data_IF_456520927108
#
_entry.id   IF_456520927108
#
_cell.length_a   1.000
_cell.length_b   1.000
_cell.length_c   1.000
_cell.angle_alpha   90.00
_cell.angle_beta   90.00
_cell.angle_gamma   90.00
#
_symmetry.space_group_name_H-M   'P 1'
#
loop_
_entity.id
_entity.type
_entity.pdbx_description
1 polymer ?
#
# COMPACT_ATOMS: atom_id res chain seq x y z
N UNK A 1 -27.09 -10.46 3.74
CA UNK A 1 -25.29 -10.43 3.96
C UNK A 1 -24.75 -10.36 2.86
N UNK A 2 -23.76 -9.39 2.43
CA UNK A 2 -23.12 -9.49 0.94
C UNK A 2 -21.82 -10.04 1.41
N UNK A 3 -21.53 -10.73 0.38
CA UNK A 3 -20.06 -12.03 0.26
C UNK A 3 -19.03 -11.21 0.46
N UNK A 4 -18.94 -9.86 0.00
CA UNK A 4 -18.01 -8.78 0.84
C UNK A 4 -17.42 -8.47 2.02
N UNK A 5 -18.08 -8.63 3.12
CA UNK A 5 -18.13 -8.31 4.53
C UNK A 5 -16.87 -9.71 5.01
N UNK A 6 -17.63 -11.28 4.37
CA UNK A 6 -17.11 -12.36 4.59
C UNK A 6 -15.58 -12.42 4.34
N UNK A 7 -15.20 -11.92 3.16
CA UNK A 7 -13.78 -12.13 2.79
C UNK A 7 -13.03 -10.88 3.55
N UNK A 8 -13.81 -10.08 3.97
CA UNK A 8 -12.80 -9.14 4.51
C UNK A 8 -12.67 -9.08 6.36
N UNK A 9 -12.96 -10.00 7.01
CA UNK A 9 -13.16 -10.29 8.60
C UNK A 9 -13.72 -9.14 9.08
N UNK A 10 -14.75 -8.44 8.31
CA UNK A 10 -15.65 -6.76 8.96
C UNK A 10 -16.73 -7.44 10.02
N UNK A 11 -16.65 -7.20 11.20
CA UNK A 11 -17.55 -6.80 12.13
C UNK A 11 -19.12 -6.63 11.09
N UNK A 12 -20.37 -7.32 11.39
CA UNK A 12 -21.54 -7.15 10.79
C UNK A 12 -21.81 -5.78 11.41
N UNK A 13 -21.53 -4.97 12.01
CA UNK A 13 -21.71 -3.41 12.47
C UNK A 13 -20.67 -2.62 11.76
N UNK A 14 -19.67 -2.73 11.53
CA UNK A 14 -18.64 -2.11 10.22
C UNK A 14 -19.37 -2.27 9.17
N UNK A 15 -20.03 -3.50 8.87
CA UNK A 15 -20.47 -3.92 7.58
C UNK A 15 -22.06 -2.85 7.11
N UNK A 16 -22.63 -2.56 8.30
CA UNK A 16 -23.68 -1.65 8.33
C UNK A 16 -23.34 -0.31 8.19
N UNK A 17 -22.67 0.22 8.97
CA UNK A 17 -22.01 1.29 8.63
C UNK A 17 -21.39 1.64 7.51
N UNK A 18 -20.53 0.81 6.85
CA UNK A 18 -20.50 0.83 5.27
C UNK A 18 -21.33 0.70 4.28
N UNK A 19 -21.95 0.04 4.87
CA UNK A 19 -23.73 0.16 3.54
C UNK A 19 -24.57 1.43 3.72
N UNK A 20 -24.50 2.05 4.67
CA UNK A 20 -24.99 3.26 5.27
C UNK A 20 -24.00 4.82 4.54
N UNK A 21 -22.94 4.60 4.65
CA UNK A 21 -21.77 5.35 4.00
C UNK A 21 -21.91 5.30 2.63
N UNK A 22 -21.89 4.02 1.78
CA UNK A 22 -22.29 4.06 0.74
C UNK A 22 -23.25 4.58 -0.07
N UNK A 23 -24.66 4.29 0.72
CA UNK A 23 -25.53 5.16 -0.08
C UNK A 23 -25.75 6.73 0.12
N UNK A 24 -24.74 7.27 0.63
CA UNK A 24 -24.36 9.00 0.78
C UNK A 24 -23.00 9.14 -0.40
N UNK A 25 -22.74 8.07 -0.89
CA UNK A 25 -21.36 8.40 -2.06
C UNK A 25 -20.99 6.96 -2.11
N UNK A 26 -20.78 6.30 -2.99
CA UNK A 26 -19.91 4.61 -3.34
C UNK A 26 -18.68 4.85 -2.82
N UNK A 27 -18.66 4.47 -1.62
CA UNK A 27 -17.01 4.20 -0.97
C UNK A 27 -16.70 3.06 -1.50
N UNK A 28 -15.87 2.81 -2.60
CA UNK A 28 -15.01 2.03 -3.14
C UNK A 28 -13.69 1.74 -2.50
N UNK A 29 -13.02 0.65 -2.50
CA UNK A 29 -11.64 0.33 -2.00
C UNK A 29 -11.04 -0.79 -3.08
N UNK A 30 -9.68 -1.15 -3.17
CA UNK A 30 -8.71 -1.74 -3.60
C UNK A 30 -7.57 -2.57 -2.81
N UNK A 31 -7.72 -3.67 -2.73
CA UNK A 31 -6.30 -4.05 -2.26
C UNK A 31 -5.42 -4.38 -3.36
N UNK A 32 -3.65 -4.10 -3.35
CA UNK A 32 -2.67 -3.90 -3.96
C UNK A 32 -1.39 -4.42 -3.66
N UNK A 33 -0.64 -4.71 -4.48
CA UNK A 33 0.31 -5.18 -4.33
C UNK A 33 1.44 -4.12 -5.31
N UNK A 34 2.41 -3.73 -5.15
CA UNK A 34 3.79 -2.82 -5.37
C UNK A 34 4.70 -3.88 -5.77
N UNK A 35 5.73 -4.08 -6.59
CA UNK A 35 6.94 -4.79 -6.24
C UNK A 35 8.49 -4.39 -6.66
N UNK A 36 9.49 -3.92 -6.13
CA UNK A 36 10.73 -4.21 -6.76
C UNK A 36 11.44 -5.18 -7.31
N UNK A 37 12.33 -5.54 -8.16
CA UNK A 37 12.47 -6.44 -8.87
C UNK A 37 14.12 -5.92 -9.55
N UNK A 38 15.15 -6.19 -8.41
CA UNK A 38 16.88 -6.01 -8.84
C UNK A 38 17.56 -7.38 -8.30
N UNK A 39 17.76 -7.92 -9.32
CA UNK A 39 18.59 -9.26 -9.78
C UNK A 39 18.71 -10.43 -8.80
N UNK A 40 18.34 -10.40 -7.78
CA UNK A 40 18.13 -11.54 -6.46
C UNK A 40 17.20 -10.99 -5.32
N UNK A 41 16.49 -9.59 -5.45
CA UNK A 41 16.37 -8.88 -4.80
C UNK A 41 14.42 -8.80 -5.25
N UNK A 42 13.65 -9.72 -4.62
CA UNK A 42 12.49 -8.97 -4.82
C UNK A 42 11.28 -8.41 -3.43
N UNK A 43 11.27 -7.22 -3.72
CA UNK A 43 10.71 -6.14 -2.21
C UNK A 43 9.38 -6.31 -2.39
N UNK A 44 8.93 -6.43 -2.30
CA UNK A 44 7.15 -6.22 -1.55
C UNK A 44 6.63 -5.15 -0.90
N UNK A 45 5.31 -4.47 -1.33
CA UNK A 45 4.68 -3.60 -0.77
C UNK A 45 3.17 -3.47 -1.05
N UNK A 46 2.48 -3.58 0.12
CA UNK A 46 1.06 -4.10 -0.22
C UNK A 46 0.27 -3.27 0.79
N UNK A 47 -1.08 -3.00 0.41
CA UNK A 47 -2.11 -2.47 1.19
C UNK A 47 -3.84 -2.43 0.37
N UNK A 48 -3.94 -1.46 1.52
CA UNK A 48 -5.85 -1.11 0.83
C UNK A 48 -5.89 0.11 0.85
N UNK A 49 -6.31 0.98 0.04
CA UNK A 49 -7.06 1.79 0.21
C UNK A 49 -8.22 2.28 -0.38
N UNK A 50 -9.19 3.00 -0.08
CA UNK A 50 -10.50 3.70 0.13
C UNK A 50 -10.28 4.48 -0.77
N UNK A 51 -12.08 4.75 -1.42
CA UNK A 51 -12.15 6.27 -2.28
C UNK A 51 -13.00 6.65 -2.32
N UNK A 52 -13.71 7.98 -2.98
CA UNK A 52 -15.30 7.77 -2.63
C UNK A 52 -16.23 9.14 -3.31
N UNK A 53 -14.98 9.04 -4.51
CA UNK A 53 -15.10 10.20 -5.61
C UNK A 53 -14.59 11.12 -5.29
N UNK A 54 -14.33 11.94 -4.24
CA UNK A 54 -13.64 13.52 -3.47
C UNK A 54 -12.71 13.54 -2.53
N UNK A 55 -12.14 12.18 -2.01
CA UNK A 55 -11.16 11.53 -1.63
C UNK A 55 -10.53 10.08 -1.26
N UNK A 56 -9.28 10.22 -1.33
CA UNK A 56 -8.60 8.39 -1.49
C UNK A 56 -8.23 9.02 -0.36
N UNK A 57 -8.19 7.65 0.98
CA UNK A 57 -7.27 7.45 1.69
C UNK A 57 -6.75 6.43 2.34
N UNK A 58 -6.19 6.22 2.80
CA UNK A 58 -5.35 4.60 3.58
C UNK A 58 -5.21 4.94 5.11
N UNK A 59 -4.55 5.95 5.95
CA UNK A 59 -5.41 6.34 7.58
C UNK A 59 -6.50 6.43 7.36
N UNK A 60 -7.33 6.33 8.67
CA UNK A 60 -8.70 5.99 9.24
C UNK A 60 -9.18 7.21 8.82
N UNK A 61 -10.66 7.64 7.67
CA UNK A 61 -11.11 8.44 7.58
C UNK A 61 -12.51 8.08 7.65
N UNK A 62 -13.78 8.74 7.57
CA UNK A 62 -15.11 8.28 8.04
C UNK A 62 -15.46 6.82 8.19
N UNK A 63 -14.27 6.51 9.69
CA UNK A 63 -14.53 5.04 10.20
C UNK A 63 -14.07 3.77 9.29
N UNK A 64 -13.13 4.40 8.50
CA UNK A 64 -12.57 3.04 7.01
C UNK A 64 -11.09 3.21 7.12
N UNK A 65 -10.38 2.66 7.90
CA UNK A 65 -9.15 2.03 7.62
C UNK A 65 -8.67 1.16 7.04
N UNK A 66 -7.79 1.69 5.98
CA UNK A 66 -7.04 0.80 4.91
C UNK A 66 -6.04 0.41 5.62
N UNK A 67 -5.01 -0.11 4.75
CA UNK A 67 -3.93 -0.80 5.05
C UNK A 67 -2.59 -0.56 4.24
N UNK A 68 -1.22 -0.28 4.95
CA UNK A 68 -0.15 -0.17 4.01
C UNK A 68 0.59 -1.19 4.63
N UNK A 69 1.74 -1.91 4.85
CA UNK A 69 2.50 -2.97 4.64
C UNK A 69 3.92 -2.81 4.11
N UNK A 70 4.54 -2.80 4.27
CA UNK A 70 6.26 -2.05 3.77
C UNK A 70 6.28 -3.79 4.17
N UNK A 71 7.60 -4.39 3.40
CA UNK A 71 8.16 -5.27 3.61
C UNK A 71 7.49 -6.50 3.79
N UNK A 72 6.27 -6.68 3.14
CA UNK A 72 4.95 -7.47 3.35
C UNK A 72 5.47 -9.09 2.73
N UNK A 73 5.44 -10.35 3.38
CA UNK A 73 5.77 -11.33 3.50
C UNK A 73 5.75 -11.83 1.71
N UNK A 74 7.14 -12.61 1.75
CA UNK A 74 6.95 -13.51 0.09
C UNK A 74 8.23 -12.09 -0.82
N UNK A 75 8.71 -11.40 0.00
CA UNK A 75 10.00 -10.84 -0.62
C UNK A 75 11.13 -11.92 -0.72
N UNK A 76 12.05 -11.58 -1.33
CA UNK A 76 13.56 -12.31 -2.01
C UNK A 76 14.63 -11.61 -1.63
N UNK A 77 15.41 -11.94 -0.75
CA UNK A 77 16.65 -11.11 -0.76
C UNK A 77 18.04 -11.94 -0.77
N UNK A 78 18.11 -12.52 -1.24
CA UNK A 78 19.58 -13.93 -1.67
C UNK A 78 20.71 -12.79 -1.85
N UNK A 79 21.67 -12.88 -1.31
CA UNK A 79 22.94 -12.11 -0.50
C UNK A 79 22.35 -10.68 -0.53
N UNK A 80 21.24 -9.68 -0.32
CA UNK A 80 21.22 -8.94 -0.23
C UNK A 80 20.26 -8.50 1.45
N UNK A 81 21.02 -7.32 2.13
CA UNK A 81 20.39 -6.90 3.03
C UNK A 81 19.09 -6.01 3.18
N UNK A 82 17.77 -6.00 3.49
CA UNK A 82 17.05 -4.89 3.14
C UNK A 82 16.89 -4.03 4.38
N UNK A 83 17.07 -2.69 4.59
CA UNK A 83 16.22 -1.60 5.37
C UNK A 83 15.41 -0.84 5.37
N UNK A 84 14.20 -1.14 5.88
CA UNK A 84 12.96 -0.34 5.71
C UNK A 84 12.86 0.99 6.68
N UNK A 85 12.88 2.17 5.75
CA UNK A 85 13.20 3.35 5.82
C UNK A 85 12.47 4.35 6.21
N UNK A 86 11.03 4.16 5.72
CA UNK A 86 9.82 4.38 5.34
C UNK A 86 8.69 4.33 5.28
N UNK A 87 7.76 4.30 6.18
CA UNK A 87 6.34 3.62 5.86
C UNK A 87 4.72 4.48 5.69
N UNK A 88 4.51 5.12 4.59
CA UNK A 88 3.19 6.28 4.71
C UNK A 88 2.11 5.95 4.57
N UNK A 89 1.30 6.04 5.55
CA UNK A 89 -0.26 6.09 5.46
C UNK A 89 -1.03 7.21 5.12
N UNK A 90 -1.38 7.58 3.95
CA UNK A 90 -1.86 8.74 3.75
C UNK A 90 -3.36 8.89 4.16
N UNK A 91 -3.33 9.95 4.78
CA UNK A 91 -5.08 10.47 5.16
C UNK A 91 -5.35 10.88 4.04
N UNK A 92 -6.88 11.10 4.26
CA UNK A 92 -7.84 11.86 3.25
C UNK A 92 -7.28 12.89 2.47
N UNK A 93 -7.42 13.17 0.98
CA UNK A 93 -7.20 14.02 -0.07
C UNK A 93 -7.54 13.45 -1.13
N UNK A 94 -7.56 14.05 -2.30
CA UNK A 94 -7.11 14.30 -3.51
C UNK A 94 -6.62 12.82 -4.27
N UNK A 95 -5.44 12.59 -3.46
CA UNK A 95 -5.09 11.44 -3.68
C UNK A 95 -4.33 10.81 -2.44
N UNK A 96 -4.42 9.61 -2.57
CA UNK A 96 -3.56 8.60 -1.68
C UNK A 96 -2.31 7.85 -2.26
N UNK A 97 -1.35 8.61 -1.71
CA UNK A 97 0.42 8.19 -2.43
C UNK A 97 1.04 6.93 -0.85
N UNK A 98 0.41 5.93 -1.17
CA UNK A 98 1.20 5.10 -0.32
C UNK A 98 2.93 4.92 -0.41
N UNK A 99 3.68 5.16 0.35
CA UNK A 99 5.01 4.70 0.35
C UNK A 99 5.68 4.29 0.95
N UNK A 100 6.57 3.60 0.49
CA UNK A 100 7.13 2.44 1.09
C UNK A 100 8.68 2.63 0.96
N UNK A 101 10.02 3.41 1.74
CA UNK A 101 11.26 3.63 1.30
C UNK A 101 12.01 2.41 1.93
N UNK A 102 13.30 2.03 1.30
CA UNK A 102 14.29 1.09 1.88
C UNK A 102 15.69 1.01 1.57
N UNK A 103 16.49 0.96 2.04
CA UNK A 103 17.92 0.45 1.52
C UNK A 103 17.84 -1.01 1.27
N UNK A 104 18.56 -1.08 0.09
CA UNK A 104 18.82 -2.78 -0.45
C UNK A 104 20.78 -2.63 -0.32
N UNK A 105 20.91 -3.53 0.45
CA UNK A 105 22.69 -3.52 0.62
C UNK A 105 23.60 -4.81 0.07
N UNK A 106 24.56 -4.75 -0.84
CA UNK A 106 25.38 -6.59 -1.38
C UNK A 106 26.53 -6.15 -1.02
N UNK A 107 27.47 -7.06 -0.70
CA UNK A 107 28.75 -6.71 -0.61
C UNK A 107 29.02 -7.38 -2.25
N UNK A 108 29.72 -6.47 -3.18
CA UNK A 108 30.40 -7.10 -4.39
C UNK A 108 31.74 -6.83 -4.53
N UNK A 109 32.55 -8.18 -4.63
CA UNK A 109 33.90 -7.82 -4.89
C UNK A 109 34.77 -7.15 -3.71
N UNK A 110 34.02 -7.34 -2.51
CA UNK A 110 34.20 -6.34 -1.12
C UNK A 110 34.01 -5.46 -0.97
N UNK A 111 33.12 -4.89 -1.98
CA UNK A 111 32.77 -3.27 -1.60
C UNK A 111 31.17 -3.63 -1.66
N UNK A 112 30.86 -3.15 -0.84
CA UNK A 112 29.60 -2.57 0.17
C UNK A 112 28.89 -1.61 -1.42
N UNK A 113 27.59 -2.04 -1.84
CA UNK A 113 26.74 -1.29 -2.69
C UNK A 113 25.34 -1.55 -2.05
N UNK A 114 24.56 0.12 -1.59
CA UNK A 114 23.58 -0.09 -1.51
C UNK A 114 22.90 0.67 -2.41
N UNK A 115 21.91 0.61 -2.54
CA UNK A 115 20.18 1.16 -3.44
C UNK A 115 19.47 1.56 -2.21
N UNK A 116 19.04 2.70 -2.57
CA UNK A 116 17.95 3.65 -1.63
C UNK A 116 16.59 3.60 -2.64
N UNK A 117 16.15 2.67 -2.13
CA UNK A 117 14.57 2.69 -3.10
C UNK A 117 13.08 3.15 -2.54
N UNK A 118 12.54 3.87 -3.34
CA UNK A 118 11.41 3.86 -3.22
C UNK A 118 10.06 3.35 -3.82
N UNK A 119 8.97 3.08 -3.33
CA UNK A 119 7.74 2.03 -4.01
C UNK A 119 6.76 3.26 -4.10
N UNK A 120 5.86 3.81 -4.52
CA UNK A 120 4.79 4.69 -4.46
C UNK A 120 3.69 3.77 -5.34
N UNK A 121 2.69 3.77 -4.45
CA UNK A 121 1.21 3.34 -4.72
C UNK A 121 0.17 4.07 -4.73
N UNK A 122 -0.13 5.13 -5.90
CA UNK A 122 -0.84 6.25 -5.75
C UNK A 122 -2.35 6.01 -6.17
N UNK A 123 -3.50 6.48 -5.41
CA UNK A 123 -5.04 6.08 -6.06
C UNK A 123 -5.34 7.57 -5.75
N UNK A 124 -6.17 8.22 -6.96
CA UNK A 124 -6.43 8.91 -7.02
C UNK A 124 -8.22 9.29 -6.09
N UNK A 125 -9.11 10.10 -5.78
CA UNK A 125 -10.25 10.51 -5.61
C UNK A 125 -11.06 9.67 -6.32
N UNK A 126 -11.17 8.87 -7.50
CA UNK A 126 -11.65 8.50 -8.45
C UNK A 126 -11.07 6.99 -8.58
N UNK A 127 -10.77 6.38 -7.91
CA UNK A 127 -10.12 5.63 -8.19
C UNK A 127 -8.21 4.91 -9.22
N UNK A 128 -8.61 5.95 -10.04
CA UNK A 128 -7.20 5.81 -10.53
C UNK A 128 -6.06 5.53 -10.19
N UNK A 129 -5.39 4.70 -10.67
CA UNK A 129 -4.02 4.41 -9.95
C UNK A 129 -2.87 5.04 -10.75
N UNK A 130 -1.83 4.82 -10.12
CA UNK A 130 -0.45 5.19 -10.52
C UNK A 130 0.40 4.62 -9.80
N UNK A 131 1.70 3.85 -10.39
CA UNK A 131 2.44 3.50 -9.61
C UNK A 131 4.19 3.47 -10.35
N UNK A 132 5.01 4.23 -9.45
CA UNK A 132 6.47 4.31 -10.04
C UNK A 132 7.58 3.97 -9.09
N UNK A 133 8.57 3.95 -9.16
CA UNK A 133 9.70 4.23 -8.03
C UNK A 133 10.25 5.25 -8.64
N UNK A 134 11.33 5.18 -7.02
CA UNK A 134 12.19 6.61 -7.28
C UNK A 134 13.92 5.81 -6.75
N UNK A 135 14.83 6.59 -7.05
CA UNK A 135 15.92 5.58 -6.66
C UNK A 135 16.76 4.33 -7.18
N UNK A 136 17.59 4.09 -7.03
CA UNK A 136 18.47 2.49 -7.67
C UNK A 136 19.90 2.71 -7.80
#
# INVERSE_FOLDING_TARGET
MGAYAEENNLSDAATDELLLAALQGEITYRDWTHSYWGGSLLEKHAGRTFWDGSNAWIATYRGLTGANVCHSEGGIAVGWAVTPLECSSPGAGTNADAYYRFDASVAFEGSPVTLDIGLHYSTNATGDVSTWQVGG
#
